data_IF_298076107536
#
_entry.id   IF_298076107536
#
_cell.length_a   1.000
_cell.length_b   1.000
_cell.length_c   1.000
_cell.angle_alpha   90.00
_cell.angle_beta   90.00
_cell.angle_gamma   90.00
#
_symmetry.space_group_name_H-M   'P 1'
#
loop_
_entity.id
_entity.type
_entity.pdbx_description
1 polymer ?
#
# COMPACT_ATOMS: atom_id res chain seq x y z
N UNK A 1 -13.69 10.10 -6.40
CA UNK A 1 -12.97 11.19 -7.31
C UNK A 1 -12.96 10.52 -8.65
N UNK A 2 -11.34 9.98 -8.60
CA UNK A 2 -10.76 9.15 -9.75
C UNK A 2 -11.48 7.49 -9.73
N UNK A 3 -12.11 7.04 -8.77
CA UNK A 3 -12.83 6.02 -9.44
C UNK A 3 -14.17 6.11 -10.34
N UNK A 4 -14.66 7.18 -9.79
CA UNK A 4 -15.62 7.86 -11.13
C UNK A 4 -14.85 8.40 -11.82
N UNK A 5 -13.90 8.70 -12.36
CA UNK A 5 -13.42 9.34 -13.41
C UNK A 5 -13.29 8.40 -14.72
N UNK A 6 -12.65 7.13 -14.24
CA UNK A 6 -12.29 6.17 -14.32
C UNK A 6 -13.58 4.74 -14.46
N UNK A 7 -14.84 5.16 -14.87
CA UNK A 7 -15.83 4.46 -14.32
C UNK A 7 -15.80 3.28 -13.60
N UNK A 8 -14.77 3.23 -12.43
CA UNK A 8 -13.99 2.43 -11.95
C UNK A 8 -14.85 2.32 -10.47
N UNK A 9 -14.80 0.93 -9.49
CA UNK A 9 -15.14 0.84 -8.14
C UNK A 9 -14.33 1.33 -7.11
N UNK A 10 -14.11 1.93 -5.73
CA UNK A 10 -13.44 2.32 -5.04
C UNK A 10 -14.03 1.17 -3.50
N UNK A 11 -12.37 0.43 -3.86
CA UNK A 11 -12.67 -0.56 -2.87
C UNK A 11 -11.71 0.11 -2.04
N UNK A 12 -12.48 -0.41 -0.38
CA UNK A 12 -11.80 0.20 1.04
C UNK A 12 -10.71 -1.01 1.52
N UNK A 13 -9.69 -0.35 1.65
CA UNK A 13 -8.45 -1.16 1.94
C UNK A 13 -8.83 -1.60 3.64
N UNK A 14 -9.42 -1.23 4.23
CA UNK A 14 -9.65 -1.76 5.66
C UNK A 14 -11.63 -1.93 5.64
N UNK A 15 -12.11 -3.40 5.21
CA UNK A 15 -13.42 -3.02 4.96
C UNK A 15 -13.79 -3.20 6.58
N UNK A 16 -15.44 -2.52 6.09
CA UNK A 16 -16.53 -2.01 6.76
C UNK A 16 -16.87 -3.16 8.49
N UNK A 17 -16.38 -4.59 8.17
CA UNK A 17 -16.64 -5.84 9.03
C UNK A 17 -14.84 -5.34 10.08
N UNK A 18 -14.38 -4.73 9.41
CA UNK A 18 -12.81 -4.56 10.22
C UNK A 18 -12.68 -3.47 10.86
N UNK A 19 -13.84 -2.63 10.97
CA UNK A 19 -13.71 -1.43 11.63
C UNK A 19 -13.84 -1.05 12.88
N UNK A 20 -14.75 -1.85 13.76
CA UNK A 20 -14.57 -1.99 14.87
C UNK A 20 -12.94 -2.59 15.57
N UNK A 21 -12.20 -3.70 15.11
CA UNK A 21 -11.22 -4.14 15.54
C UNK A 21 -10.06 -2.98 15.37
N UNK A 22 -10.43 -2.29 14.15
CA UNK A 22 -9.40 -1.65 13.78
C UNK A 22 -9.35 -0.11 14.77
N UNK A 23 -10.15 -0.33 15.57
CA UNK A 23 -10.83 1.54 16.62
C UNK A 23 -9.72 0.41 17.52
N UNK A 24 -9.59 -0.27 17.53
CA UNK A 24 -8.97 -1.35 19.09
C UNK A 24 -7.83 -1.44 19.03
N UNK A 25 -7.36 -1.59 17.93
CA UNK A 25 -5.99 -1.82 17.52
C UNK A 25 -5.36 -0.40 17.62
N UNK A 26 -6.08 0.72 16.56
CA UNK A 26 -5.26 1.77 16.42
C UNK A 26 -5.27 2.55 18.14
N UNK A 27 -5.97 2.20 19.37
CA UNK A 27 -5.56 2.56 20.58
C UNK A 27 -4.33 1.59 21.24
N UNK A 28 -3.88 0.51 21.07
CA UNK A 28 -2.86 0.31 21.50
C UNK A 28 -1.58 0.89 20.54
N UNK A 29 -0.22 0.19 21.22
CA UNK A 29 1.12 1.11 20.75
C UNK A 29 1.81 0.18 19.71
N UNK A 30 1.53 -1.18 19.81
CA UNK A 30 1.99 -2.42 19.43
C UNK A 30 2.37 -1.96 17.50
N UNK A 31 3.39 -1.63 16.86
CA UNK A 31 3.28 -1.45 15.68
C UNK A 31 3.26 -2.69 14.84
N UNK A 32 4.02 -3.79 15.10
CA UNK A 32 3.64 -5.20 14.70
C UNK A 32 2.42 -5.12 14.77
N UNK A 33 1.42 -5.42 16.03
CA UNK A 33 0.37 -5.87 16.00
C UNK A 33 -1.01 -5.09 14.64
N UNK A 34 -0.42 -3.89 14.64
CA UNK A 34 -0.89 -3.08 13.79
C UNK A 34 -0.60 -3.37 12.46
N UNK A 35 0.34 -3.49 12.06
CA UNK A 35 0.88 -4.45 10.00
C UNK A 35 0.20 -5.19 10.31
N UNK A 36 0.09 -6.43 11.05
CA UNK A 36 -0.66 -7.70 11.00
C UNK A 36 -2.22 -7.74 11.08
N UNK A 37 -2.91 -6.42 11.69
CA UNK A 37 -4.13 -6.12 11.03
C UNK A 37 -4.37 -5.31 9.90
N UNK A 38 -3.57 -4.86 9.69
CA UNK A 38 -3.70 -4.14 7.94
C UNK A 38 -3.28 -4.90 6.93
N UNK A 39 -2.66 -5.66 7.26
CA UNK A 39 -2.12 -6.87 6.39
C UNK A 39 -3.70 -8.02 5.69
N UNK A 40 -3.81 -8.21 7.52
CA UNK A 40 -5.13 -9.73 7.09
C UNK A 40 -6.45 -8.48 6.46
N UNK A 41 -6.79 -7.05 6.58
CA UNK A 41 -7.77 -6.44 5.98
C UNK A 41 -7.14 -5.85 4.61
N UNK A 42 -6.05 -6.19 4.11
CA UNK A 42 -5.32 -5.58 2.68
C UNK A 42 -6.16 -7.15 1.98
N UNK A 43 -5.01 -8.03 2.71
CA UNK A 43 -5.30 -9.46 2.02
C UNK A 43 -6.72 -9.95 1.85
N UNK A 44 -7.84 -9.34 2.67
CA UNK A 44 -9.56 -9.73 2.09
C UNK A 44 -9.74 -8.52 1.48
N UNK A 45 -9.27 -7.40 1.09
CA UNK A 45 -9.49 -7.04 0.28
C UNK A 45 -9.15 -6.58 -1.03
N UNK A 46 -7.85 -7.46 -1.03
CA UNK A 46 -7.77 -8.30 -2.26
C UNK A 46 -8.42 -9.29 -2.48
N UNK A 47 -8.60 -9.75 -2.33
CA UNK A 47 -10.32 -10.95 -2.92
C UNK A 47 -11.34 -10.60 -3.05
N UNK A 48 -11.51 -9.17 -2.82
CA UNK A 48 -12.63 -8.48 -2.86
C UNK A 48 -12.08 -8.03 -4.48
N UNK A 49 -11.02 -7.03 -5.00
CA UNK A 49 -10.35 -6.42 -6.32
C UNK A 49 -10.57 -7.75 -6.82
N UNK A 50 -9.88 -9.09 -7.12
CA UNK A 50 -9.52 -10.16 -7.78
C UNK A 50 -11.43 -10.50 -8.49
N UNK A 51 -12.05 -10.87 -7.54
CA UNK A 51 -13.86 -11.07 -7.96
C UNK A 51 -14.31 -9.28 -8.87
N UNK A 52 -13.94 -8.34 -8.25
CA UNK A 52 -14.17 -7.37 -9.67
C UNK A 52 -13.20 -7.32 -10.93
N UNK A 53 -11.70 -7.37 -10.98
CA UNK A 53 -11.19 -7.43 -12.11
C UNK A 53 -11.36 -8.75 -12.80
N UNK A 54 -12.34 -9.89 -12.20
CA UNK A 54 -12.78 -10.99 -12.90
C UNK A 54 -13.67 -10.87 -13.74
N UNK A 55 -14.56 -10.08 -13.25
CA UNK A 55 -16.07 -9.33 -14.08
C UNK A 55 -15.72 -8.27 -14.89
N UNK A 56 -14.85 -7.75 -15.26
CA UNK A 56 -13.73 -6.79 -16.03
C UNK A 56 -14.47 -5.55 -15.65
N UNK A 57 -14.39 -4.99 -13.86
CA UNK A 57 -15.01 -3.86 -13.67
C UNK A 57 -13.45 -2.88 -13.11
N UNK A 58 -12.76 -2.47 -13.53
CA UNK A 58 -11.76 -1.95 -12.80
C UNK A 58 -11.69 -1.29 -11.42
N UNK A 59 -10.62 -1.17 -10.65
CA UNK A 59 -10.55 -1.01 -9.76
C UNK A 59 -10.02 0.21 -9.07
N UNK A 60 -10.34 1.03 -8.60
CA UNK A 60 -9.15 2.42 -7.62
C UNK A 60 -9.44 1.68 -6.06
N UNK A 61 -7.92 1.70 -5.89
CA UNK A 61 -7.77 1.25 -4.19
C UNK A 61 -7.00 2.97 -3.59
N UNK A 62 -7.34 2.82 -2.48
CA UNK A 62 -6.32 4.02 -1.59
C UNK A 62 -5.30 3.19 -0.50
N UNK A 63 -4.52 3.58 -0.11
CA UNK A 63 -3.46 2.56 0.62
C UNK A 63 -3.60 0.95 0.75
N UNK A 64 -3.14 0.93 -0.46
CA UNK A 64 -2.42 -0.71 -0.17
C UNK A 64 -1.26 -0.98 0.04
N UNK A 65 -0.90 -2.33 -0.05
CA UNK A 65 -0.15 -3.02 0.37
C UNK A 65 1.51 -2.08 0.13
N UNK A 66 2.05 -1.02 -0.59
CA UNK A 66 3.17 -0.25 -0.65
C UNK A 66 2.77 0.62 0.44
N UNK A 67 2.09 1.39 0.64
CA UNK A 67 1.52 2.06 2.20
C UNK A 67 1.45 1.26 3.47
N UNK A 68 1.38 0.13 3.62
CA UNK A 68 0.88 -0.38 4.65
C UNK A 68 2.44 -1.01 5.20
N UNK A 69 3.13 -1.16 4.34
CA UNK A 69 4.67 -1.76 4.17
C UNK A 69 5.48 -0.83 5.03
N UNK A 70 5.52 0.41 3.73
CA UNK A 70 6.44 1.70 4.43
C UNK A 70 5.76 2.20 5.52
N UNK A 71 4.74 2.51 5.69
CA UNK A 71 4.52 3.40 7.02
C UNK A 71 4.74 2.29 7.77
N UNK A 72 4.66 1.10 8.25
CA UNK A 72 5.01 0.37 9.34
C UNK A 72 6.00 -0.17 9.72
N UNK A 73 7.09 -0.47 8.15
CA UNK A 73 8.76 -0.04 8.61
C UNK A 73 9.01 1.24 8.31
N UNK A 74 9.02 2.27 8.68
CA UNK A 74 9.31 3.76 9.06
C UNK A 74 9.16 4.25 10.73
N UNK A 75 7.76 3.17 11.05
CA UNK A 75 7.59 3.50 12.45
C UNK A 75 8.37 2.15 13.17
N UNK A 76 8.96 1.12 12.97
CA UNK A 76 10.26 0.25 13.49
C UNK A 76 9.45 -1.17 13.33
N UNK A 77 8.64 -1.49 12.66
CA UNK A 77 8.21 -2.95 12.46
C UNK A 77 9.27 -3.64 11.87
N UNK A 78 9.19 -4.85 12.09
CA UNK A 78 10.84 -5.67 12.30
C UNK A 78 10.10 -6.65 11.59
N UNK A 79 9.38 -6.79 11.32
CA UNK A 79 8.64 -8.85 10.64
C UNK A 79 8.76 -8.36 9.21
N UNK A 80 9.40 -9.61 9.05
CA UNK A 80 9.52 -9.50 7.47
C UNK A 80 8.08 -10.04 7.01
N UNK A 81 7.36 -9.79 5.49
CA UNK A 81 6.83 -10.26 5.09
C UNK A 81 7.39 -10.36 3.74
N UNK A 82 6.37 -11.48 3.19
CA UNK A 82 6.91 -11.98 1.55
C UNK A 82 5.31 -12.30 1.27
N UNK A 83 5.30 -10.81 -0.07
CA UNK A 83 4.08 -11.11 -0.57
C UNK A 83 3.94 -11.90 -1.57
N UNK A 84 2.45 -12.56 -1.69
CA UNK A 84 2.17 -13.54 -2.72
C UNK A 84 2.48 -12.64 -4.45
N UNK A 85 3.03 -13.39 -5.18
CA UNK A 85 3.42 -12.99 -6.60
C UNK A 85 1.77 -12.64 -7.18
N UNK A 86 0.72 -13.31 -6.70
CA UNK A 86 -0.58 -13.30 -7.05
C UNK A 86 -1.56 -12.47 -7.29
N UNK A 87 -1.01 -11.31 -5.93
CA UNK A 87 -2.14 -10.43 -6.02
C UNK A 87 -2.08 -9.28 -7.02
N UNK A 88 -3.23 -8.90 -6.88
CA UNK A 88 -3.73 -7.87 -8.09
C UNK A 88 -2.46 -6.35 -8.23
N UNK A 89 -1.51 -6.49 -9.14
CA UNK A 89 -0.84 -5.34 -9.45
C UNK A 89 -1.32 -4.04 -9.51
N UNK A 90 -1.28 -3.18 -8.89
CA UNK A 90 -2.09 -1.31 -9.31
C UNK A 90 -0.75 -0.71 -9.93
N UNK A 91 -1.31 -0.10 -11.02
CA UNK A 91 -0.65 1.17 -11.14
C UNK A 91 -0.84 1.69 -10.31
N UNK A 92 0.27 2.41 -9.35
CA UNK A 92 0.64 3.35 -8.06
C UNK A 92 0.81 4.67 -8.55
N UNK A 93 0.18 5.97 -7.68
CA UNK A 93 0.55 6.89 -7.63
C UNK A 93 0.83 7.44 -6.27
N UNK A 94 2.09 8.33 -6.48
CA UNK A 94 2.59 9.01 -5.20
C UNK A 94 1.95 10.11 -5.09
N UNK A 95 0.97 11.17 -4.32
CA UNK A 95 0.95 11.98 -4.44
C UNK A 95 1.59 12.87 -3.97
N UNK A 96 2.55 14.02 -4.45
CA UNK A 96 2.97 15.09 -3.31
C UNK A 96 2.77 16.01 -3.21
N UNK A 97 3.12 16.74 -2.31
CA UNK A 97 3.45 18.92 -1.99
C UNK A 97 4.28 19.17 -1.83
N UNK A 98 4.10 20.45 -1.36
CA UNK A 98 5.29 20.90 -0.87
C UNK A 98 4.57 20.86 0.92
N UNK A 99 5.34 21.04 1.69
CA UNK A 99 5.05 20.73 2.99
C UNK A 99 3.96 21.99 3.07
N UNK A 100 4.26 23.23 3.04
CA UNK A 100 3.55 24.51 3.72
C UNK A 100 1.98 23.96 3.43
N UNK A 101 1.98 23.25 2.02
CA UNK A 101 0.60 22.88 1.67
C UNK A 101 -0.13 21.93 2.46
N UNK A 102 0.81 20.97 2.66
CA UNK A 102 0.52 19.99 3.59
C UNK A 102 -0.36 20.41 4.51
N UNK A 103 0.88 21.59 5.34
CA UNK A 103 0.36 21.98 6.61
C UNK A 103 -1.11 22.33 6.30
N UNK A 104 -1.42 23.21 5.93
CA UNK A 104 -2.63 24.34 5.36
C UNK A 104 -3.45 23.18 5.36
N UNK A 105 -3.53 22.25 3.80
CA UNK A 105 -4.62 21.47 4.20
C UNK A 105 -4.59 20.13 5.02
N UNK A 106 -3.79 20.05 5.84
CA UNK A 106 -4.22 19.43 7.48
C UNK A 106 -5.19 19.94 8.23
N UNK A 107 -4.55 21.71 8.46
CA UNK A 107 -5.05 22.18 9.24
C UNK A 107 -6.64 22.74 9.01
N UNK A 108 -6.93 22.76 7.84
CA UNK A 108 -8.11 22.82 7.35
C UNK A 108 -9.50 21.55 7.42
N UNK A 109 -8.51 20.49 8.00
CA UNK A 109 -9.32 19.19 7.74
C UNK A 109 -10.14 18.93 9.33
N UNK A 110 -11.32 18.79 8.91
CA UNK A 110 -12.24 18.35 10.36
C UNK A 110 -12.09 16.43 10.50
N UNK A 111 -11.38 16.61 10.98
CA UNK A 111 -10.51 14.89 11.74
C UNK A 111 -9.68 14.86 12.74
N UNK A 112 -9.85 14.42 13.69
CA UNK A 112 -8.93 14.14 14.76
C UNK A 112 -7.80 13.66 14.94
N UNK A 113 -6.68 14.16 14.70
CA UNK A 113 -5.38 13.64 14.72
C UNK A 113 -5.48 12.32 15.62
N UNK A 114 -5.27 11.04 14.58
CA UNK A 114 -4.59 9.86 15.70
C UNK A 114 -3.26 10.36 15.85
N UNK A 115 -3.20 9.40 16.93
CA UNK A 115 -1.59 9.03 17.73
C UNK A 115 -0.57 8.87 16.13
N UNK A 116 -1.30 7.92 15.60
CA UNK A 116 -0.53 7.14 14.61
C UNK A 116 -0.17 8.31 13.51
N UNK A 117 -1.39 9.42 13.17
CA UNK A 117 -1.19 10.27 12.15
C UNK A 117 0.23 11.37 12.82
N UNK A 118 -0.04 11.62 13.86
CA UNK A 118 1.11 12.27 14.68
C UNK A 118 2.71 11.42 14.60
N UNK A 119 2.54 10.47 14.44
CA UNK A 119 4.25 9.15 14.24
C UNK A 119 4.42 9.49 13.17
N UNK A 120 3.86 9.16 11.79
CA UNK A 120 3.75 9.05 10.93
C UNK A 120 4.08 10.84 9.88
N UNK A 121 4.00 11.90 11.06
CA UNK A 121 4.26 13.32 10.52
C UNK A 121 5.33 13.27 11.23
N UNK A 122 5.83 12.59 12.43
CA UNK A 122 7.45 12.73 12.86
C UNK A 122 8.38 11.88 12.29
N UNK A 123 8.00 11.16 11.62
CA UNK A 123 8.76 9.86 10.91
C UNK A 123 8.75 10.02 8.94
N UNK A 124 8.15 11.59 8.71
CA UNK A 124 7.85 11.83 7.51
C UNK A 124 9.25 11.43 5.64
N UNK A 125 10.32 12.08 6.95
CA UNK A 125 11.40 11.51 5.78
C UNK A 125 11.62 9.65 5.76
N UNK A 126 11.73 9.51 6.60
CA UNK A 126 11.84 7.61 6.67
C UNK A 126 10.58 7.04 6.22
N UNK A 127 9.41 7.56 6.08
CA UNK A 127 7.96 6.97 5.48
C UNK A 127 8.10 7.15 4.17
N UNK A 128 9.12 8.50 3.50
CA UNK A 128 9.07 8.70 1.89
C UNK A 128 10.50 7.62 1.49
N UNK A 129 11.36 7.48 2.23
CA UNK A 129 12.73 6.65 2.04
C UNK A 129 11.99 5.28 2.11
N UNK A 130 10.88 4.86 2.98
CA UNK A 130 10.47 3.43 2.60
C UNK A 130 9.56 3.08 1.50
N UNK A 131 9.15 4.14 0.51
CA UNK A 131 8.57 4.29 -0.42
C UNK A 131 9.26 3.63 -2.08
N UNK A 132 10.47 4.12 -1.81
CA UNK A 132 11.77 3.97 -2.55
C UNK A 132 11.56 2.76 -3.44
N UNK A 133 11.50 1.56 -2.61
CA UNK A 133 11.74 0.12 -3.47
C UNK A 133 10.23 0.02 -4.34
N UNK A 134 9.33 0.99 -3.99
CA UNK A 134 7.83 0.21 -4.99
C UNK A 134 7.53 1.29 -6.26
N UNK A 135 7.66 0.70 -7.46
CA UNK A 135 7.18 1.58 -8.36
C UNK A 135 6.06 2.09 -8.75
N UNK A 136 6.47 3.75 -8.38
CA UNK A 136 4.93 4.36 -8.40
C UNK A 136 5.05 5.52 -9.46
N UNK A 137 3.78 6.40 -9.81
CA UNK A 137 4.35 7.49 -10.35
C UNK A 137 4.05 8.58 -9.67
N UNK A 138 4.60 9.37 -10.00
CA UNK A 138 5.05 10.46 -8.76
C UNK A 138 4.22 12.23 -9.41
N UNK A 139 2.76 11.74 -8.38
CA UNK A 139 2.40 13.13 -9.09
C UNK A 139 2.54 14.43 -8.01
N UNK A 140 2.76 15.29 -8.28
CA UNK A 140 2.94 16.79 -7.98
C UNK A 140 1.27 17.34 -7.90
N UNK A 141 0.64 17.49 -6.36
CA UNK A 141 -0.59 18.37 -5.85
C UNK A 141 -0.30 19.71 -5.90
N UNK A 142 0.80 20.43 -6.28
CA UNK A 142 0.86 21.70 -5.41
C UNK A 142 0.19 22.64 -5.96
N UNK A 143 -0.21 23.46 -5.22
CA UNK A 143 -1.66 24.45 -5.73
C UNK A 143 -2.74 23.80 -6.41
N UNK A 144 -2.66 22.49 -6.53
CA UNK A 144 -3.88 22.11 -7.38
C UNK A 144 -5.11 21.68 -6.52
N UNK A 145 -6.21 21.88 -7.45
CA UNK A 145 -7.77 21.25 -7.00
C UNK A 145 -8.00 20.23 -6.86
N UNK A 146 -8.47 18.99 -6.82
CA UNK A 146 -9.02 17.60 -6.77
C UNK A 146 -9.10 17.41 -8.53
N UNK A 147 -10.08 18.08 -8.82
CA UNK A 147 -10.32 17.51 -10.61
C UNK A 147 -8.87 18.30 -11.23
N UNK A 148 -7.84 18.76 -10.93
CA UNK A 148 -6.66 18.74 -11.94
C UNK A 148 -5.60 17.68 -11.41
N UNK A 149 -5.67 17.44 -10.40
CA UNK A 149 -4.78 15.94 -9.72
C UNK A 149 -5.57 14.53 -10.33
N UNK A 150 -6.58 14.71 -10.67
CA UNK A 150 -7.50 13.66 -11.72
C UNK A 150 -6.71 13.90 -13.30
N UNK A 151 -7.12 14.74 -13.59
CA UNK A 151 -6.19 15.23 -15.01
C UNK A 151 -5.20 14.71 -14.99
N UNK A 152 -4.05 15.06 -14.41
CA UNK A 152 -2.63 14.84 -13.95
C UNK A 152 -2.51 13.24 -14.14
N UNK A 153 -3.03 12.51 -13.16
CA UNK A 153 -3.11 11.03 -12.95
C UNK A 153 -3.45 10.50 -14.24
N UNK A 154 -4.97 10.67 -14.81
CA UNK A 154 -4.99 9.76 -16.34
C UNK A 154 -3.64 10.42 -17.38
N UNK A 155 -3.46 11.80 -17.30
CA UNK A 155 -2.53 11.98 -18.39
C UNK A 155 -1.30 11.17 -18.22
N UNK A 156 -1.17 10.48 -17.21
CA UNK A 156 0.30 9.82 -17.07
C UNK A 156 0.11 8.29 -17.68
N UNK A 157 -1.52 7.75 -17.57
CA UNK A 157 -1.61 6.32 -18.32
C UNK A 157 -1.06 6.39 -20.04
N UNK A 158 -1.46 7.55 -20.34
CA UNK A 158 -1.28 7.99 -21.94
C UNK A 158 0.21 7.91 -22.31
N UNK A 159 0.69 8.70 -21.57
CA UNK A 159 2.56 8.60 -21.65
C UNK A 159 3.08 7.12 -21.14
N UNK A 160 2.65 6.39 -20.39
CA UNK A 160 2.77 5.24 -20.06
C UNK A 160 2.87 4.01 -21.27
N UNK A 161 1.62 4.18 -21.74
CA UNK A 161 0.82 3.31 -22.87
C UNK A 161 1.99 3.30 -24.03
N UNK A 162 2.42 4.11 -24.26
CA UNK A 162 3.57 4.14 -25.21
C UNK A 162 4.89 3.71 -25.17
N UNK A 163 5.50 3.09 -23.98
CA UNK A 163 6.03 3.15 -23.19
C UNK A 163 6.00 1.29 -23.36
N UNK A 164 5.02 0.54 -22.64
CA UNK A 164 4.70 -0.65 -22.36
C UNK A 164 4.80 -1.79 -24.25
N UNK A 165 5.65 -1.42 -25.17
CA UNK A 165 5.62 -1.93 -26.15
C UNK A 165 7.11 -2.52 -25.98
N UNK A 166 7.83 -2.66 -25.11
CA UNK A 166 9.29 -2.82 -25.43
C UNK A 166 9.86 -3.10 -23.86
N UNK A 167 8.86 -3.20 -22.69
CA UNK A 167 9.36 -3.79 -21.37
C UNK A 167 9.57 -5.38 -21.37
N UNK A 168 10.52 -6.12 -21.41
CA UNK A 168 10.92 -7.33 -20.68
C UNK A 168 10.76 -7.38 -19.41
N UNK A 169 10.01 -8.43 -18.27
CA UNK A 169 9.90 -8.49 -17.12
C UNK A 169 11.52 -8.84 -16.19
N UNK A 170 11.79 -8.18 -15.96
CA UNK A 170 13.16 -8.61 -14.55
C UNK A 170 12.08 -8.33 -13.32
N UNK A 171 12.40 -9.48 -12.54
CA UNK A 171 12.35 -9.63 -11.10
C UNK A 171 11.56 -10.69 -11.09
N UNK A 172 12.73 -12.10 -11.42
CA UNK A 172 12.29 -13.43 -10.67
C UNK A 172 13.67 -13.79 -10.07
N UNK A 173 14.16 -13.52 -8.54
CA UNK A 173 14.50 -13.81 -7.45
C UNK A 173 14.46 -14.64 -6.42
N UNK A 174 14.26 -15.53 -6.63
CA UNK A 174 13.84 -16.76 -5.50
C UNK A 174 14.74 -16.80 -4.22
N UNK A 175 14.48 -15.96 -3.36
CA UNK A 175 15.28 -16.09 -1.80
C UNK A 175 15.26 -17.81 -1.12
N UNK A 176 15.97 -18.86 -1.78
CA UNK A 176 15.78 -20.38 -1.23
C UNK A 176 16.31 -20.23 -0.18
N UNK A 177 15.51 -19.99 1.13
CA UNK A 177 15.64 -20.54 2.22
C UNK A 177 16.99 -22.05 2.45
N UNK A 178 17.62 -21.86 3.92
CA UNK A 178 18.84 -22.75 3.34
C UNK A 178 17.60 -24.10 4.00
N UNK A 179 17.78 -25.28 3.58
CA UNK A 179 17.15 -26.81 4.06
C UNK A 179 17.61 -26.50 5.46
N UNK A 180 16.31 -26.84 6.40
CA UNK A 180 16.19 -27.23 7.98
C UNK A 180 16.90 -28.55 7.94
N UNK A 181 18.33 -29.19 8.96
CA UNK A 181 18.69 -30.03 9.08
C UNK A 181 17.84 -31.03 9.78
N UNK A 182 17.02 -32.27 8.50
CA UNK A 182 16.37 -33.05 9.50
C UNK A 182 17.49 -34.01 10.53
N UNK A 183 17.17 -34.26 11.88
CA UNK A 183 17.94 -34.84 12.62
C UNK A 183 17.50 -36.32 11.83
N UNK A 184 18.80 -36.96 11.91
CA UNK A 184 18.76 -38.77 11.76
C UNK A 184 17.97 -39.03 12.67
N UNK A 185 16.65 -39.85 12.18
CA UNK A 185 16.06 -40.68 13.12
C UNK A 185 17.11 -41.76 13.50
N UNK A 186 17.77 -42.09 14.64
CA UNK A 186 18.50 -43.57 14.71
C UNK A 186 17.64 -44.25 15.30
N UNK A 187 17.52 -45.09 14.56
CA UNK A 187 16.85 -46.48 14.82
C UNK A 187 18.30 -47.98 14.47
N UNK A 188 18.29 -48.70 15.19
CA UNK A 188 19.11 -49.64 15.14
C UNK A 188 19.78 -50.34 14.16
N UNK A 189 21.12 -51.46 14.67
CA UNK A 189 21.41 -52.41 15.33
C UNK A 189 22.82 -53.22 14.55
N UNK A 190 23.83 -54.08 15.32
CA UNK A 190 22.95 -55.10 16.02
C UNK A 190 23.83 -54.66 17.26
#
# INVERSE_FOLDING_TARGET
MLAAAREAVLVPTVPALYQPLRREVDRRENVEARMCFYLSALFTAADEIRRYLSAGTPVVVESYFARCLANHGALGARLGITLPPDLPQPVTYYLECEEDERQARLTGRDKPNSRWDALVKSASGRVTDAYAPFPMHHVDTTGRGPNEVIQAILATDTQGAHARADAEPVGAHPHLLPPVPRRAEGAHRP
#
